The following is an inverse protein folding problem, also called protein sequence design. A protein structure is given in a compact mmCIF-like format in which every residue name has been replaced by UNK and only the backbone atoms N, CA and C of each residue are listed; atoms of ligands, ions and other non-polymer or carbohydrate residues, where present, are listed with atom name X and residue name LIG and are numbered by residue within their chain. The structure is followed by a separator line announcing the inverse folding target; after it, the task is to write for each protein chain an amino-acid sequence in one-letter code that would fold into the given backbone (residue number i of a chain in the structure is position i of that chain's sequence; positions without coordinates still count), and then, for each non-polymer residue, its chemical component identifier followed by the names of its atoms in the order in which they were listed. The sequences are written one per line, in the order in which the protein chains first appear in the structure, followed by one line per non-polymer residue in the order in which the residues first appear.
data_IF_011387052628
#
_entry.id   IF_011387052628
#
_cell.length_a   1.000
_cell.length_b   1.000
_cell.length_c   1.000
_cell.angle_alpha   90.00
_cell.angle_beta   90.00
_cell.angle_gamma   90.00
#
_symmetry.space_group_name_H-M   'P 1'
#
loop_
_entity.id
_entity.type
_entity.pdbx_description
1 polymer ?
#
# COMPACT_ATOMS: atom_id res chain seq x y z
N UNK A 1 -3.08 33.32 -12.60
CA UNK A 1 -3.25 32.14 -13.63
C UNK A 1 -2.67 31.16 -13.02
N UNK A 2 -4.55 30.30 -12.50
CA UNK A 2 -4.63 29.45 -11.22
C UNK A 2 -3.44 27.85 -11.81
N UNK A 3 -2.81 28.21 -11.14
CA UNK A 3 -1.77 26.95 -10.99
C UNK A 3 -2.38 24.59 -11.54
N UNK A 4 -2.67 24.66 -12.89
CA UNK A 4 -3.16 23.42 -13.38
C UNK A 4 -2.28 22.37 -13.00
N UNK A 5 -3.24 21.63 -12.20
CA UNK A 5 -2.19 20.25 -12.00
C UNK A 5 -1.79 19.19 -12.93
N UNK A 6 -1.84 20.06 -14.20
CA UNK A 6 -1.40 19.20 -15.60
C UNK A 6 -0.10 19.79 -16.06
N UNK A 7 0.68 20.46 -15.67
CA UNK A 7 1.85 21.00 -15.88
C UNK A 7 3.05 20.09 -15.64
N UNK A 8 3.80 20.46 -15.86
CA UNK A 8 5.58 19.83 -15.75
C UNK A 8 5.95 19.81 -14.48
N UNK A 9 5.43 21.30 -13.77
CA UNK A 9 5.85 21.53 -12.45
C UNK A 9 5.56 20.30 -11.04
N UNK A 10 4.82 19.43 -11.27
CA UNK A 10 4.39 18.41 -10.23
C UNK A 10 5.93 17.43 -10.62
N UNK A 11 6.66 17.00 -11.10
CA UNK A 11 8.04 16.20 -11.35
C UNK A 11 8.56 16.17 -10.48
N UNK A 12 8.70 18.06 -10.01
CA UNK A 12 10.11 17.96 -8.94
C UNK A 12 9.08 18.22 -7.90
N UNK A 13 8.21 18.33 -7.77
CA UNK A 13 7.71 18.10 -6.35
C UNK A 13 7.51 16.73 -5.77
N UNK A 14 7.36 16.13 -6.75
CA UNK A 14 7.12 14.21 -6.53
C UNK A 14 8.48 14.15 -6.23
N UNK A 15 9.24 14.76 -7.06
CA UNK A 15 11.45 13.98 -6.97
C UNK A 15 11.92 14.58 -5.26
N UNK A 16 11.37 15.77 -5.20
CA UNK A 16 11.47 16.34 -3.64
C UNK A 16 10.51 15.19 -2.69
N UNK A 17 9.39 15.16 -2.76
CA UNK A 17 8.82 14.49 -1.97
C UNK A 17 9.53 12.48 -1.74
N UNK A 18 10.10 12.22 -3.23
CA UNK A 18 10.79 10.90 -2.64
C UNK A 18 12.11 11.03 -2.28
N UNK A 19 12.73 12.15 -2.48
CA UNK A 19 14.21 12.47 -1.59
C UNK A 19 13.60 12.92 0.08
N UNK A 20 12.47 13.53 0.46
CA UNK A 20 12.26 13.43 1.44
C UNK A 20 11.62 12.19 2.26
N UNK A 21 11.14 11.50 1.33
CA UNK A 21 10.72 9.65 2.01
C UNK A 21 12.10 8.89 2.41
N UNK A 22 13.17 8.83 1.25
CA UNK A 22 14.72 8.50 1.22
C UNK A 22 15.49 8.91 2.63
N UNK A 23 15.42 10.81 3.15
CA UNK A 23 15.93 11.16 3.68
C UNK A 23 15.36 10.91 5.32
N UNK A 24 14.11 10.71 5.73
CA UNK A 24 13.16 9.99 6.45
C UNK A 24 13.23 8.52 6.86
N UNK A 25 13.26 7.95 5.53
CA UNK A 25 14.42 6.90 5.95
C UNK A 25 15.77 5.76 6.17
N UNK A 26 16.43 6.90 5.71
CA UNK A 26 17.57 7.11 6.31
C UNK A 26 18.04 7.35 7.97
N UNK A 27 17.00 8.40 8.22
CA UNK A 27 17.45 9.32 9.34
C UNK A 27 16.52 8.28 10.30
N UNK A 28 15.88 7.08 10.32
CA UNK A 28 14.84 6.20 10.93
C UNK A 28 16.22 5.12 11.31
N UNK A 29 16.72 4.52 10.14
CA UNK A 29 18.17 3.55 9.87
C UNK A 29 18.83 3.99 10.67
N UNK A 30 19.23 5.50 10.83
CA UNK A 30 20.18 5.93 11.73
C UNK A 30 20.18 5.69 13.32
N UNK A 31 18.67 6.35 12.85
CA UNK A 31 17.77 6.39 14.65
C UNK A 31 18.02 5.06 15.09
N UNK A 32 17.90 3.96 14.46
CA UNK A 32 17.93 2.61 15.00
C UNK A 32 19.14 1.90 15.38
N UNK A 33 20.44 2.71 14.92
CA UNK A 33 21.70 2.66 14.83
C UNK A 33 22.21 3.34 16.01
N UNK A 34 21.53 4.17 16.66
CA UNK A 34 21.94 5.39 17.75
C UNK A 34 21.43 5.24 18.90
N UNK A 35 20.22 4.80 19.03
CA UNK A 35 19.36 4.89 20.82
C UNK A 35 19.12 2.90 21.04
N UNK A 36 19.73 2.31 21.02
CA UNK A 36 19.24 1.11 21.31
C UNK A 36 18.45 0.33 21.50
N UNK A 37 18.35 -0.82 21.40
CA UNK A 37 17.52 -2.16 21.05
C UNK A 37 15.96 -1.94 21.79
N UNK A 38 15.56 -1.83 22.98
CA UNK A 38 14.60 -1.61 22.71
C UNK A 38 13.45 -0.24 22.72
N UNK A 39 14.15 1.02 22.33
CA UNK A 39 13.58 2.10 22.08
C UNK A 39 13.40 1.87 20.59
N UNK A 40 14.45 1.40 19.70
CA UNK A 40 14.39 1.13 18.49
C UNK A 40 13.04 0.17 17.80
N UNK A 41 12.68 -0.68 18.83
CA UNK A 41 11.43 -1.65 18.53
C UNK A 41 10.58 -1.40 18.75
N UNK A 42 9.96 -0.41 19.64
CA UNK A 42 8.99 0.78 19.41
C UNK A 42 8.33 1.60 18.28
N UNK A 43 9.43 1.95 17.94
CA UNK A 43 9.28 3.23 16.83
C UNK A 43 9.41 2.08 15.79
N UNK A 44 10.25 0.78 15.12
CA UNK A 44 9.78 0.24 14.14
C UNK A 44 8.63 -0.46 14.02
N UNK A 45 8.05 -0.78 15.21
CA UNK A 45 6.57 -1.09 15.13
C UNK A 45 5.74 -0.13 14.90
N UNK A 46 5.85 1.38 15.61
CA UNK A 46 5.03 1.82 15.11
C UNK A 46 5.17 2.67 13.63
N UNK A 47 6.08 2.82 12.90
CA UNK A 47 6.08 3.08 11.65
C UNK A 47 5.81 1.71 10.94
N UNK A 48 6.04 0.71 10.86
CA UNK A 48 4.78 -0.95 10.68
C UNK A 48 3.61 -0.81 10.40
N UNK A 49 3.08 -0.06 11.14
CA UNK A 49 1.57 0.06 11.57
C UNK A 49 1.08 0.73 10.90
N UNK A 50 1.89 2.20 10.86
CA UNK A 50 1.62 3.62 9.99
C UNK A 50 1.31 3.20 8.60
N UNK A 51 2.28 2.27 7.77
CA UNK A 51 2.83 1.92 6.54
C UNK A 51 1.69 0.99 6.39
N UNK A 52 0.93 0.18 7.07
CA UNK A 52 0.06 -1.03 7.08
C UNK A 52 -1.16 -0.18 7.05
N UNK A 53 -1.12 0.62 7.88
CA UNK A 53 -2.67 1.88 7.59
C UNK A 53 -2.60 2.36 6.18
N UNK A 54 -1.14 2.71 5.82
CA UNK A 54 -1.49 3.88 4.78
C UNK A 54 -1.36 2.76 3.77
N UNK A 55 -1.68 1.55 3.30
CA UNK A 55 -1.28 0.45 2.51
C UNK A 55 -2.95 -0.18 2.53
N UNK A 56 -3.42 -0.22 3.30
CA UNK A 56 -5.17 -0.75 3.61
C UNK A 56 -5.90 0.63 3.36
N UNK A 57 -5.29 1.79 3.57
CA UNK A 57 -6.23 2.96 3.28
C UNK A 57 -6.84 2.51 1.44
N UNK A 58 -5.14 2.64 0.79
CA UNK A 58 -5.48 2.83 -0.90
C UNK A 58 -5.99 1.19 -1.24
N UNK A 59 -5.35 0.08 -0.66
CA UNK A 59 -6.42 -0.83 -0.65
C UNK A 59 -7.96 -1.23 -0.77
N UNK A 60 -8.23 -0.44 -0.11
CA UNK A 60 -10.17 -0.27 0.33
C UNK A 60 -10.32 0.96 -0.89
N UNK A 61 -10.09 1.42 -0.60
CA UNK A 61 -10.11 2.53 -2.06
C UNK A 61 -10.13 2.47 -3.56
N UNK A 62 -8.88 1.62 -3.77
CA UNK A 62 -9.25 1.83 -5.06
C UNK A 62 -10.08 0.49 -5.68
N UNK A 63 -10.71 -0.23 -5.19
CA UNK A 63 -11.61 -1.34 -6.19
C UNK A 63 -13.29 0.01 -6.21
N UNK A 64 -13.39 1.01 -5.41
CA UNK A 64 -14.26 1.87 -6.03
C UNK A 64 -13.83 3.04 -6.96
N UNK A 65 -12.62 3.35 -7.02
CA UNK A 65 -11.91 3.75 -7.90
C UNK A 65 -12.28 3.38 -9.18
N UNK A 66 -12.00 1.96 -9.48
CA UNK A 66 -12.38 1.45 -10.60
C UNK A 66 -13.57 1.13 -10.89
N UNK A 67 -14.90 1.05 -10.19
CA UNK A 67 -16.30 0.97 -10.85
C UNK A 67 -16.36 1.82 -10.84
N UNK A 68 -15.78 3.65 -10.51
CA UNK A 68 -16.36 4.70 -11.43
C UNK A 68 -15.77 4.71 -12.56
N UNK A 69 -14.44 4.31 -12.33
CA UNK A 69 -13.86 4.71 -13.64
C UNK A 69 -14.45 3.70 -15.07
N UNK A 70 -14.82 2.02 -14.64
CA UNK A 70 -15.39 1.38 -15.62
C UNK A 70 -17.07 2.21 -16.22
N UNK A 71 -17.24 2.79 -15.87
CA UNK A 71 -18.81 3.76 -16.01
C UNK A 71 -18.45 4.88 -16.67
N UNK A 72 -17.18 5.42 -16.97
CA UNK A 72 -16.69 6.65 -17.91
C UNK A 72 -16.58 6.04 -19.52
N UNK A 73 -17.11 6.77 -20.75
CA UNK A 73 -16.53 6.51 -21.82
C UNK A 73 -14.76 6.57 -21.92
N UNK A 74 -14.24 5.52 -22.40
CA UNK A 74 -12.79 5.56 -23.24
C UNK A 74 -12.74 6.86 -23.53
N UNK A 75 -11.26 7.44 -22.86
CA UNK A 75 -10.56 8.90 -23.64
C UNK A 75 -11.55 9.92 -22.91
N UNK A 76 -12.74 9.98 -22.27
CA UNK A 76 -13.09 11.30 -21.85
C UNK A 76 -12.17 11.81 -20.52
N UNK A 77 -12.78 12.96 -20.70
CA UNK A 77 -12.06 13.75 -19.32
C UNK A 77 -11.97 13.01 -18.13
N UNK A 78 -13.41 12.25 -17.63
CA UNK A 78 -13.41 11.39 -16.61
C UNK A 78 -12.40 10.73 -16.11
N UNK A 79 -12.42 10.00 -17.02
CA UNK A 79 -11.33 8.67 -17.58
C UNK A 79 -9.89 8.98 -17.45
N UNK A 80 -9.64 10.10 -17.97
CA UNK A 80 -8.34 10.80 -17.98
C UNK A 80 -8.33 11.22 -16.23
N UNK A 81 -9.10 11.91 -15.84
CA UNK A 81 -8.72 11.91 -14.15
C UNK A 81 -8.98 10.97 -13.46
N UNK A 82 -9.19 9.35 -13.54
CA UNK A 82 -9.61 8.77 -12.71
C UNK A 82 -8.16 8.33 -13.26
N UNK A 83 -7.79 7.56 -14.01
CA UNK A 83 -6.34 6.88 -14.37
C UNK A 83 -5.02 7.69 -14.01
N UNK A 84 -5.55 9.05 -13.70
CA UNK A 84 -4.90 10.02 -12.65
C UNK A 84 -4.24 9.62 -11.75
N UNK A 85 -5.73 9.78 -10.77
CA UNK A 85 -5.71 9.31 -9.47
C UNK A 85 -5.52 8.03 -8.71
N UNK A 86 -5.71 6.84 -9.72
CA UNK A 86 -5.43 5.68 -9.62
C UNK A 86 -3.42 5.10 -9.63
N UNK A 87 -3.46 5.64 -10.66
CA UNK A 87 -1.81 5.60 -10.78
C UNK A 87 -1.31 6.82 -9.37
N UNK A 88 -1.50 7.67 -9.24
CA UNK A 88 -1.00 8.33 -8.06
C UNK A 88 -1.50 7.54 -6.79
N UNK A 89 -2.32 7.18 -6.46
CA UNK A 89 -2.66 6.06 -5.34
C UNK A 89 -1.71 5.22 -5.38
N UNK A 90 -1.59 4.50 -6.36
CA UNK A 90 -0.42 3.29 -6.34
C UNK A 90 0.65 3.81 -6.43
N UNK A 91 1.22 4.59 -6.76
CA UNK A 91 2.52 4.51 -7.04
C UNK A 91 3.11 5.48 -5.87
N UNK A 92 2.34 6.61 -5.36
CA UNK A 92 2.38 7.32 -4.46
C UNK A 92 2.48 6.99 -2.74
N UNK A 93 1.31 6.36 -2.78
CA UNK A 93 0.68 5.74 -1.20
C UNK A 93 1.31 4.30 -1.46
N UNK A 94 0.28 3.29 -1.82
CA UNK A 94 0.47 2.15 -1.64
C UNK A 94 1.96 1.11 -2.18
N UNK A 95 2.38 1.51 -3.10
CA UNK A 95 3.77 0.82 -3.35
C UNK A 95 4.58 1.03 -2.55
N UNK A 96 4.78 2.11 -2.15
CA UNK A 96 5.74 2.75 -1.00
C UNK A 96 5.09 1.94 0.21
N UNK A 97 4.24 2.27 1.30
CA UNK A 97 3.66 1.97 2.13
C UNK A 97 3.71 0.06 2.30
N UNK A 98 3.54 -0.40 0.65
CA UNK A 98 3.44 -1.98 0.79
C UNK A 98 5.32 -1.96 0.92
N UNK A 99 5.84 -1.54 0.53
CA UNK A 99 7.62 -1.85 0.49
C UNK A 99 7.85 -1.82 2.19
N UNK A 100 7.85 -0.34 3.01
CA UNK A 100 8.05 -0.40 3.98
C UNK A 100 7.18 -1.44 5.26
N UNK A 101 6.30 -1.77 4.84
CA UNK A 101 5.76 -2.57 5.71
C UNK A 101 6.26 -4.23 5.29
N UNK A 102 6.46 -4.58 4.21
CA UNK A 102 7.54 -5.50 4.30
C UNK A 102 8.98 -5.67 4.57
N UNK A 103 9.72 -4.62 4.94
CA UNK A 103 11.06 -4.20 4.91
C UNK A 103 10.80 -4.51 6.77
N UNK A 104 9.95 -3.84 7.13
CA UNK A 104 9.36 -3.50 8.56
C UNK A 104 9.08 -4.66 9.10
N UNK A 105 8.03 -5.01 8.55
CA UNK A 105 7.72 -6.77 9.00
C UNK A 105 8.03 -7.83 9.36
N UNK A 106 9.39 -7.67 8.13
CA UNK A 106 10.14 -9.44 8.17
C UNK A 106 11.28 -9.14 8.95
N UNK A 107 11.69 -7.65 8.91
CA UNK A 107 12.90 -7.07 10.30
C UNK A 107 12.27 -7.31 12.01
N UNK A 108 11.12 -7.06 11.77
CA UNK A 108 10.50 -8.04 13.49
C UNK A 108 10.28 -9.35 13.39
N UNK A 109 9.82 -9.91 12.30
CA UNK A 109 9.90 -11.16 12.27
C UNK A 109 11.19 -11.90 12.35
N UNK A 110 12.10 -11.48 12.26
CA UNK A 110 13.77 -12.12 12.22
C UNK A 110 14.11 -11.71 13.52
N UNK A 111 14.01 -10.17 14.24
CA UNK A 111 14.63 -10.08 15.45
C UNK A 111 14.20 -10.39 16.38
N UNK A 112 12.39 -10.19 16.80
CA UNK A 112 11.83 -9.98 17.73
C UNK A 112 11.37 -11.80 17.81
N UNK A 113 10.60 -11.99 16.68
CA UNK A 113 9.92 -13.58 16.68
C UNK A 113 10.82 -14.77 16.00
N UNK A 114 12.34 -14.63 15.79
CA UNK A 114 12.93 -15.63 14.93
C UNK A 114 12.28 -16.31 14.06
N UNK A 115 11.00 -16.03 14.02
CA UNK A 115 10.30 -16.63 12.43
C UNK A 115 9.64 -17.72 13.72
N UNK A 116 9.44 -17.76 14.60
CA UNK A 116 8.92 -18.81 15.31
C UNK A 116 7.35 -18.24 15.46
N UNK A 117 6.44 -19.66 15.59
CA UNK A 117 5.28 -19.25 15.99
C UNK A 117 4.44 -19.72 14.68
N UNK A 118 3.37 -20.75 14.90
CA UNK A 118 2.56 -21.25 13.40
C UNK A 118 1.45 -19.61 13.15
N UNK A 119 1.43 -18.78 14.15
CA UNK A 119 0.50 -17.54 13.71
C UNK A 119 1.41 -16.76 12.81
N UNK A 120 2.42 -16.77 12.82
CA UNK A 120 3.63 -15.56 12.29
C UNK A 120 3.94 -16.65 10.56
N UNK A 121 3.77 -17.76 10.66
CA UNK A 121 4.19 -18.32 9.21
C UNK A 121 2.49 -18.06 8.64
N UNK A 122 1.09 -18.35 9.19
CA UNK A 122 -0.11 -18.30 8.68
C UNK A 122 -0.19 -16.33 8.35
N UNK A 123 0.22 -15.29 9.15
CA UNK A 123 -0.13 -14.29 8.86
C UNK A 123 0.90 -13.81 7.08
N UNK A 124 2.18 -14.46 7.29
CA UNK A 124 2.90 -14.26 6.36
C UNK A 124 1.93 -14.56 5.47
N UNK A 125 1.56 -16.15 5.16
CA UNK A 125 0.44 -16.10 3.92
C UNK A 125 -0.49 -15.49 3.73
N UNK A 126 -0.70 -14.88 4.63
CA UNK A 126 -2.30 -13.70 4.46
C UNK A 126 -1.66 -12.01 3.97
N UNK A 127 -0.48 -11.93 4.40
CA UNK A 127 0.50 -10.71 3.53
C UNK A 127 0.95 -10.98 2.44
N UNK A 128 1.17 -12.06 2.25
CA UNK A 128 1.49 -12.21 0.78
C UNK A 128 0.15 -12.41 -0.66
N UNK A 129 -0.85 -13.01 0.36
CA UNK A 129 -1.99 -13.11 -0.46
C UNK A 129 -2.23 -11.44 -0.92
N UNK A 130 -2.23 -10.34 0.39
CA UNK A 130 -2.64 -9.32 0.38
C UNK A 130 -1.65 -8.78 -0.73
N UNK A 131 -0.39 -9.01 -0.74
CA UNK A 131 0.42 -8.37 -2.05
C UNK A 131 -0.11 -9.07 -3.13
N UNK A 132 -0.53 -10.23 -3.09
CA UNK A 132 -1.47 -10.56 -4.85
C UNK A 132 -2.37 -9.59 -4.91
N UNK A 133 -3.20 -9.45 -4.12
CA UNK A 133 -4.42 -8.34 -4.38
C UNK A 133 -3.73 -7.41 -4.97
N UNK A 134 -2.78 -6.82 -4.17
CA UNK A 134 -2.38 -5.12 -4.58
C UNK A 134 -1.70 -5.36 -5.99
N UNK A 135 -0.77 -6.70 -6.54
CA UNK A 135 -0.50 -6.95 -7.65
C UNK A 135 -1.47 -6.83 -8.81
N UNK A 136 -2.67 -7.51 -8.23
CA UNK A 136 -3.75 -7.34 -9.55
C UNK A 136 -3.59 -6.13 -9.43
N UNK A 137 -4.05 -5.26 -8.42
CA UNK A 137 -5.20 -3.81 -8.71
C UNK A 137 -3.65 -3.09 -9.69
N UNK A 138 -2.72 -3.14 -9.58
CA UNK A 138 -1.47 -2.76 -9.94
C UNK A 138 -1.59 -2.87 -11.65
N UNK A 139 -1.63 -3.79 -11.91
CA UNK A 139 -2.13 -4.58 -12.68
C UNK A 139 -3.68 -3.68 -14.00
N UNK A 140 -4.21 -3.49 -12.73
CA UNK A 140 -5.75 -2.99 -13.29
C UNK A 140 -5.77 -1.91 -13.62
N UNK A 141 -4.41 -0.59 -13.29
CA UNK A 141 -4.65 0.53 -12.90
C UNK A 141 -3.95 0.85 -14.35
N UNK A 142 -3.19 -0.21 -14.93
CA UNK A 142 -2.40 -0.25 -16.06
C UNK A 142 -3.38 -0.43 -17.38
N UNK A 143 -4.71 -1.33 -17.16
CA UNK A 143 -5.32 -2.07 -18.16
C UNK A 143 -6.19 -0.52 -18.29
N UNK A 144 -7.30 -0.18 -17.06
CA UNK A 144 -8.01 1.13 -17.18
C UNK A 144 -7.03 2.44 -17.78
N UNK A 145 -5.98 2.31 -17.43
CA UNK A 145 -5.14 3.46 -18.39
C UNK A 145 -4.90 3.81 -19.61
N UNK A 146 -5.03 2.37 -20.30
CA UNK A 146 -5.37 2.36 -21.46
C UNK A 146 -6.85 1.86 -22.09
N UNK A 147 -7.78 2.54 -21.60
CA UNK A 147 -8.91 1.92 -21.99
C UNK A 147 -9.72 0.86 -22.05
N UNK A 148 -8.47 -0.32 -21.09
CA UNK A 148 -9.22 -1.32 -21.13
C UNK A 148 -9.82 -2.05 -19.88
N UNK A 149 -11.26 -1.54 -19.81
CA UNK A 149 -11.72 -1.89 -18.50
C UNK A 149 -11.97 -3.46 -18.26
N UNK A 150 -11.17 -3.62 -17.06
CA UNK A 150 -11.27 -5.44 -17.06
C UNK A 150 -12.37 -5.66 -15.88
N UNK A 151 -13.08 -7.03 -15.96
CA UNK A 151 -14.17 -7.28 -15.31
C UNK A 151 -15.41 -6.55 -15.04
N UNK A 152 -16.23 -6.58 -14.11
CA UNK A 152 -17.84 -6.02 -14.11
C UNK A 152 -17.07 -4.98 -12.76
N UNK A 153 -18.48 -4.72 -12.58
CA UNK A 153 -19.01 -3.88 -11.56
C UNK A 153 -19.03 -4.66 -9.82
N UNK A 154 -19.53 -5.97 -10.60
CA UNK A 154 -19.81 -6.34 -9.52
C UNK A 154 -18.87 -7.33 -8.43
N UNK A 155 -17.59 -7.35 -9.32
CA UNK A 155 -16.26 -8.35 -9.23
C UNK A 155 -15.38 -7.05 -8.07
N UNK A 156 -15.63 -5.73 -9.28
CA UNK A 156 -14.70 -5.05 -8.47
C UNK A 156 -15.30 -4.89 -6.78
N UNK A 157 -16.93 -4.82 -6.18
CA UNK A 157 -17.21 -4.58 -5.24
C UNK A 157 -17.33 -5.97 -4.56
N UNK A 158 -16.85 -7.16 -5.19
CA UNK A 158 -16.05 -8.46 -4.30
C UNK A 158 -15.19 -8.36 -4.22
N UNK A 159 -14.05 -7.68 -4.71
CA UNK A 159 -12.34 -7.54 -4.54
C UNK A 159 -12.20 -6.36 -3.18
N UNK A 160 -13.49 -5.22 -2.98
CA UNK A 160 -13.50 -4.76 -1.80
C UNK A 160 -13.25 -5.38 -0.53
N UNK A 161 -14.04 -6.60 -0.58
CA UNK A 161 -14.20 -7.36 0.32
C UNK A 161 -12.85 -8.26 0.45
N UNK A 162 -12.22 -8.40 -0.06
CA UNK A 162 -10.55 -9.71 0.01
C UNK A 162 -9.79 -8.87 0.91
N UNK A 163 -9.49 -7.60 0.64
CA UNK A 163 -8.35 -6.72 1.80
C UNK A 163 -8.72 -6.60 2.86
N UNK A 164 -10.48 -6.40 3.36
CA UNK A 164 -10.85 -6.51 4.61
C UNK A 164 -10.87 -7.78 5.28
N UNK A 165 -10.98 -8.50 4.56
CA UNK A 165 -11.27 -10.35 4.77
C UNK A 165 -9.12 -10.23 5.53
N UNK A 166 -8.36 -10.22 4.75
CA UNK A 166 -7.48 -10.56 4.89
C UNK A 166 -6.99 -9.25 6.10
N UNK A 167 -6.92 -8.08 5.87
CA UNK A 167 -6.48 -7.51 7.05
C UNK A 167 -7.28 -8.05 8.42
N UNK A 168 -8.61 -8.12 8.46
CA UNK A 168 -8.97 -9.10 10.09
C UNK A 168 -8.25 -10.25 10.60
N UNK A 169 -7.61 -11.16 9.65
CA UNK A 169 -7.36 -12.28 9.61
C UNK A 169 -5.82 -12.14 10.49
N UNK A 170 -4.97 -10.72 9.43
CA UNK A 170 -3.62 -10.42 9.87
C UNK A 170 -3.37 -10.16 11.38
N UNK A 171 -4.63 -9.03 11.73
CA UNK A 171 -5.14 -8.33 12.80
C UNK A 171 -5.17 -9.30 13.73
N UNK A 172 -6.29 -10.02 13.82
CA UNK A 172 -6.69 -11.43 14.89
C UNK A 172 -5.58 -12.48 14.91
N UNK A 173 -4.28 -12.69 13.99
CA UNK A 173 -3.25 -13.50 14.05
C UNK A 173 -2.25 -12.76 14.66
N UNK A 174 -1.64 -11.34 14.23
CA UNK A 174 -0.65 -10.11 15.41
C UNK A 174 -0.86 -10.22 16.57
N UNK A 175 -2.23 -10.56 16.72
CA UNK A 175 -2.80 -9.58 18.53
C UNK A 175 -3.09 -10.88 19.11
N UNK A 176 -3.56 -11.96 18.65
CA UNK A 176 -3.86 -12.79 19.56
C UNK A 176 -2.90 -14.23 19.78
N UNK A 177 -2.53 -14.13 18.76
CA UNK A 177 -1.12 -14.99 18.58
C UNK A 177 -1.65 -16.65 18.96
N UNK A 178 -2.52 -17.08 18.46
CA UNK A 178 -3.39 -18.46 18.90
C UNK A 178 -2.36 -19.80 19.58
N UNK A 179 -1.28 -19.68 18.45
CA UNK A 179 -0.35 -20.73 17.96
C UNK A 179 1.06 -20.46 17.27
#
# INVERSE_FOLDING_TARGET
MAERQTDLAPGRKAATKAAIALVFFGAIALAIAVFGEDAAYSWIKALHVIAIISWMAGMLYMPRLFIYHSDCEPDSDQARTFSVMEVRLMKVIMNPAMIVSWVLGLYLAWTVFGFQGGWLHLKLLAVLGLSGVHGFFARSVKAFGRGQYVRDARFWRLMNEVPTLLMIVIVVLVVVKPF
#
